data_IF_144960583430
#
_entry.id   IF_144960583430
#
_cell.length_a   1.000
_cell.length_b   1.000
_cell.length_c   1.000
_cell.angle_alpha   90.00
_cell.angle_beta   90.00
_cell.angle_gamma   90.00
#
_symmetry.space_group_name_H-M   'P 1'
#
loop_
_entity.id
_entity.type
_entity.pdbx_description
1 polymer ?
#
# COMPACT_ATOMS: atom_id res chain seq x y z
N UNK A 1 26.98 4.86 8.72
CA UNK A 1 26.05 4.33 7.16
C UNK A 1 25.88 4.95 6.81
N UNK A 2 26.49 5.01 5.68
CA UNK A 2 25.82 6.16 4.80
C UNK A 2 24.80 5.59 3.87
N UNK A 3 23.46 6.51 3.95
CA UNK A 3 22.25 6.44 3.47
C UNK A 3 22.33 7.07 1.89
N UNK A 4 21.78 6.38 1.27
CA UNK A 4 21.66 6.22 -0.21
C UNK A 4 20.17 6.67 -0.38
N UNK A 5 19.91 8.03 -0.73
CA UNK A 5 18.32 8.52 -1.51
C UNK A 5 18.62 8.68 -2.76
N UNK A 6 17.69 8.15 -3.63
CA UNK A 6 17.28 8.54 -4.91
C UNK A 6 15.68 8.26 -5.02
N UNK A 7 15.28 9.33 -6.52
CA UNK A 7 13.91 8.92 -6.93
C UNK A 7 13.83 7.24 -7.69
N UNK A 8 12.55 7.40 -6.64
CA UNK A 8 12.32 5.79 -7.62
C UNK A 8 10.91 6.36 -8.40
N UNK A 9 10.73 5.66 -9.62
CA UNK A 9 9.57 5.69 -10.56
C UNK A 9 8.83 4.46 -10.62
N UNK A 10 7.36 4.48 -10.86
CA UNK A 10 6.71 3.24 -10.73
C UNK A 10 6.82 3.14 -12.55
N UNK A 11 6.84 1.53 -12.83
CA UNK A 11 7.44 0.85 -14.09
C UNK A 11 6.24 0.68 -14.93
N UNK A 12 5.96 0.78 -16.09
CA UNK A 12 4.93 0.45 -16.84
C UNK A 12 4.38 -0.93 -16.10
N UNK A 13 5.34 -1.87 -15.61
CA UNK A 13 5.12 -3.49 -15.15
C UNK A 13 4.45 -3.35 -13.87
N UNK A 14 4.60 -2.54 -13.31
CA UNK A 14 3.85 -2.30 -11.53
C UNK A 14 4.80 -1.93 -10.61
N UNK A 15 5.88 -2.41 -11.29
CA UNK A 15 7.59 -2.62 -10.27
C UNK A 15 7.85 -1.18 -10.01
N UNK A 16 8.34 -1.06 -8.72
CA UNK A 16 9.23 0.28 -8.35
C UNK A 16 11.15 -0.01 -9.12
N UNK A 17 11.50 1.34 -10.30
CA UNK A 17 12.69 1.10 -10.35
C UNK A 17 13.83 1.43 -9.38
N UNK A 18 14.52 0.54 -9.52
CA UNK A 18 15.81 0.48 -8.42
C UNK A 18 17.24 0.92 -9.46
N UNK A 19 18.33 1.48 -9.22
CA UNK A 19 19.30 1.86 -9.37
C UNK A 19 19.90 0.37 -10.09
N UNK A 20 20.91 -0.12 -11.20
CA UNK A 20 21.81 -0.86 -11.18
C UNK A 20 22.51 -1.36 -10.12
N UNK A 21 23.12 -0.03 -9.50
CA UNK A 21 24.19 -0.32 -8.94
C UNK A 21 23.95 -1.02 -7.36
N UNK A 22 22.58 -0.77 -6.76
CA UNK A 22 21.76 -1.33 -6.03
C UNK A 22 21.29 -2.96 -5.88
N UNK A 23 21.17 -3.15 -7.37
CA UNK A 23 20.60 -4.55 -8.02
C UNK A 23 21.27 -5.31 -7.94
N UNK A 24 22.83 -5.16 -7.56
CA UNK A 24 23.76 -6.36 -7.44
C UNK A 24 24.39 -6.42 -6.05
N UNK A 25 23.76 -5.59 -4.86
CA UNK A 25 23.86 -5.58 -3.64
C UNK A 25 23.16 -7.01 -2.77
N UNK A 26 23.54 -7.79 -2.22
CA UNK A 26 23.17 -8.79 -1.60
C UNK A 26 22.28 -7.97 -0.02
N UNK A 27 21.43 -8.58 0.26
CA UNK A 27 20.56 -8.39 2.27
C UNK A 27 20.49 -6.58 2.12
N UNK A 28 20.39 -5.83 0.95
CA UNK A 28 19.99 -4.62 1.38
C UNK A 28 18.34 -4.36 1.61
N UNK A 29 18.59 -3.22 2.64
CA UNK A 29 17.33 -2.80 3.08
C UNK A 29 17.04 -1.74 2.16
N UNK A 30 15.63 -1.74 1.81
CA UNK A 30 14.89 -0.33 0.99
C UNK A 30 14.26 0.28 2.10
N UNK A 31 14.11 1.81 2.10
CA UNK A 31 12.59 2.66 2.91
C UNK A 31 12.21 3.11 1.92
N UNK A 32 10.87 2.75 1.28
CA UNK A 32 10.24 3.57 0.47
C UNK A 32 9.39 5.01 1.05
N UNK A 33 9.45 5.93 -0.17
CA UNK A 33 8.29 7.14 0.94
C UNK A 33 7.88 7.41 -0.09
N UNK A 34 6.92 7.38 -0.11
CA UNK A 34 5.72 8.31 -1.16
C UNK A 34 5.16 9.26 -1.10
N UNK A 35 5.02 10.64 -1.61
CA UNK A 35 4.53 12.01 -1.73
C UNK A 35 3.68 12.37 -3.03
N UNK A 36 2.88 12.46 -2.81
CA UNK A 36 1.76 12.92 -3.81
C UNK A 36 1.74 14.43 -3.26
N UNK A 37 1.88 15.25 -4.55
CA UNK A 37 2.70 16.33 -4.62
C UNK A 37 1.14 17.18 -4.42
N UNK A 38 -0.03 16.43 -4.21
CA UNK A 38 -1.62 17.07 -3.52
C UNK A 38 -1.66 16.95 -1.88
N UNK A 39 -1.08 18.06 -1.61
CA UNK A 39 -1.51 17.81 0.10
C UNK A 39 -2.61 17.92 0.59
N UNK A 40 -3.40 18.01 -0.45
CA UNK A 40 -5.27 18.31 -0.09
C UNK A 40 -5.93 16.82 -0.01
N UNK A 41 -5.42 15.81 -0.66
CA UNK A 41 -6.06 14.42 -0.96
C UNK A 41 -5.19 14.16 -0.17
N UNK A 42 -6.08 13.99 1.15
CA UNK A 42 -5.61 12.95 1.92
C UNK A 42 -6.38 11.64 1.88
N UNK A 43 -6.42 10.66 1.77
CA UNK A 43 -7.00 9.47 1.64
C UNK A 43 -7.78 9.45 3.03
N UNK A 44 -8.84 9.44 2.54
CA UNK A 44 -9.88 9.37 3.64
C UNK A 44 -9.61 7.86 4.16
N UNK A 45 -10.05 7.81 5.81
CA UNK A 45 -9.65 6.55 6.32
C UNK A 45 -10.53 5.03 5.44
N UNK A 46 -11.63 6.07 4.90
CA UNK A 46 -12.38 4.63 3.95
C UNK A 46 -11.57 4.30 2.80
N UNK A 47 -11.04 5.40 2.29
CA UNK A 47 -10.06 4.99 1.01
C UNK A 47 -9.15 4.36 1.46
N UNK A 48 -8.45 4.01 2.61
CA UNK A 48 -7.38 3.13 2.93
C UNK A 48 -7.90 2.10 3.02
N UNK A 49 -9.54 1.72 3.86
CA UNK A 49 -9.68 0.45 4.36
C UNK A 49 -10.27 -0.12 2.56
N UNK A 50 -10.67 0.78 2.29
CA UNK A 50 -11.19 0.52 0.83
C UNK A 50 -10.33 -0.11 -0.35
N UNK A 51 -8.58 0.08 -0.06
CA UNK A 51 -7.75 -0.29 -0.97
C UNK A 51 -7.08 -1.66 -0.64
N UNK A 52 -7.68 -2.03 0.60
CA UNK A 52 -7.68 -3.46 0.80
C UNK A 52 -9.02 -4.31 0.68
N UNK A 53 -9.93 -3.98 0.30
CA UNK A 53 -10.96 -4.72 -0.60
C UNK A 53 -10.83 -5.17 -2.38
N UNK A 54 -9.40 -4.14 -2.79
CA UNK A 54 -9.39 -4.86 -4.34
C UNK A 54 -8.14 -5.38 -3.96
N UNK A 55 -7.08 -5.42 -2.90
CA UNK A 55 -6.12 -6.47 -2.91
C UNK A 55 -6.36 -8.05 -3.16
N UNK A 56 -7.46 -8.07 -2.09
CA UNK A 56 -8.11 -9.82 -1.76
C UNK A 56 -9.44 -10.31 -2.10
N UNK A 57 -9.56 -10.20 -3.76
CA UNK A 57 -10.28 -10.40 -3.94
C UNK A 57 -12.21 -11.72 -3.97
N UNK A 58 -11.06 -12.73 -3.27
CA UNK A 58 -11.41 -13.62 -3.12
C UNK A 58 -11.79 -13.94 -1.18
N UNK A 59 -11.34 -13.03 -0.93
CA UNK A 59 -11.73 -13.58 0.87
C UNK A 59 -12.16 -12.21 1.45
N UNK A 60 -13.72 -11.85 0.99
CA UNK A 60 -14.51 -10.95 1.72
C UNK A 60 -15.35 -11.80 2.15
N UNK A 61 -16.32 -11.43 3.41
CA UNK A 61 -17.44 -11.45 4.08
C UNK A 61 -18.48 -10.77 2.88
N UNK A 62 -19.29 -11.92 3.03
CA UNK A 62 -20.72 -11.44 1.75
C UNK A 62 -21.06 -10.40 2.92
N UNK A 63 -21.71 -9.16 2.07
CA UNK A 63 -22.42 -8.11 2.41
C UNK A 63 -23.66 -8.56 3.51
N UNK A 64 -24.21 -9.98 3.53
CA UNK A 64 -25.00 -10.71 4.29
C UNK A 64 -24.12 -11.12 5.97
N UNK A 65 -23.27 -11.04 5.89
CA UNK A 65 -21.68 -11.68 7.03
C UNK A 65 -21.76 -9.83 7.40
N UNK A 66 -21.53 -9.01 6.80
CA UNK A 66 -20.94 -7.60 7.03
C UNK A 66 -21.74 -7.07 8.03
N UNK A 67 -23.09 -6.99 7.41
CA UNK A 67 -24.48 -6.98 8.12
C UNK A 67 -24.72 -7.61 9.72
N UNK A 68 -24.56 -9.01 9.43
CA UNK A 68 -24.82 -9.98 10.92
C UNK A 68 -23.77 -9.40 11.79
N UNK A 69 -22.51 -8.59 11.80
CA UNK A 69 -21.42 -8.26 12.55
C UNK A 69 -21.26 -7.12 13.38
N UNK A 70 -22.30 -5.97 11.98
CA UNK A 70 -22.27 -4.35 12.61
C UNK A 70 -23.29 -4.39 13.32
N UNK A 71 -24.47 -4.96 13.02
CA UNK A 71 -25.56 -5.31 14.00
C UNK A 71 -25.45 -5.85 15.14
N UNK A 72 -24.90 -6.65 15.60
CA UNK A 72 -24.65 -7.40 17.32
C UNK A 72 -24.38 -6.67 18.05
N UNK A 73 -25.27 -5.94 18.64
CA UNK A 73 -25.42 -4.91 20.21
C UNK A 73 -24.16 -5.68 20.53
N UNK A 74 -23.48 -5.07 21.34
CA UNK A 74 -22.81 -4.72 22.37
C UNK A 74 -23.04 -6.05 23.96
N UNK A 75 -22.66 -6.82 24.24
CA UNK A 75 -22.96 -7.70 25.12
C UNK A 75 -21.97 -7.09 26.21
#
# INVERSE_FOLDING_TARGET
>A
METLAFESKLLSDGHLYCPKELTRKRNVKFKVIVTFEDNKIEASDIDIELSSINDISDDFLSDEEVNYYLNLDEL
#
